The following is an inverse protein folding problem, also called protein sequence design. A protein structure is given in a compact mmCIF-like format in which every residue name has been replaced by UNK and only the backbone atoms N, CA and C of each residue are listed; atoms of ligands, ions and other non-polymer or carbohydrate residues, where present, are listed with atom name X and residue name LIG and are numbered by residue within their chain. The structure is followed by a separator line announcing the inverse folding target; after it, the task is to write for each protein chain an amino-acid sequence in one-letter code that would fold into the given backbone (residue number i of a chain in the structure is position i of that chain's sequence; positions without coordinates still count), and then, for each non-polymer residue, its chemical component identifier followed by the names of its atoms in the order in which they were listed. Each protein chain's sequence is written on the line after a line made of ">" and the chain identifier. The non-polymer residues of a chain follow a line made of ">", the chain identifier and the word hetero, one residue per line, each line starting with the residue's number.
data_IF_404243799425
#
_entry.id   IF_404243799425
#
_cell.length_a   1.000
_cell.length_b   1.000
_cell.length_c   1.000
_cell.angle_alpha   90.00
_cell.angle_beta   90.00
_cell.angle_gamma   90.00
#
_symmetry.space_group_name_H-M   'P 1'
#
loop_
_entity.id
_entity.type
_entity.pdbx_description
1 polymer ?
#
# COMPACT_ATOMS: atom_id res chain seq x y z
N UNK A 1 29.77 5.89 10.45
CA UNK A 1 28.35 6.81 9.96
C UNK A 1 27.58 7.56 10.81
N UNK A 2 27.64 8.40 10.63
CA UNK A 2 26.85 9.25 11.57
C UNK A 2 25.37 8.57 11.07
N UNK A 3 24.82 8.39 10.08
CA UNK A 3 23.48 8.08 9.93
C UNK A 3 23.19 6.76 10.39
N UNK A 4 24.16 5.33 10.15
CA UNK A 4 24.24 4.30 11.37
C UNK A 4 24.32 4.34 12.91
N UNK A 5 24.88 5.45 13.18
CA UNK A 5 24.84 5.61 14.88
C UNK A 5 23.56 5.99 15.15
N UNK A 6 23.32 6.60 14.51
CA UNK A 6 21.17 7.28 14.67
C UNK A 6 20.25 6.51 14.52
N UNK A 7 20.39 5.42 13.64
CA UNK A 7 19.39 4.62 13.17
C UNK A 7 19.89 3.58 14.47
N UNK A 8 21.06 3.21 14.81
CA UNK A 8 21.16 2.12 15.72
C UNK A 8 21.14 2.61 17.43
N UNK A 9 21.10 3.98 17.48
CA UNK A 9 20.98 4.27 18.75
C UNK A 9 19.02 4.86 18.87
N UNK A 10 18.32 4.82 17.81
CA UNK A 10 17.04 5.24 17.93
C UNK A 10 16.50 3.63 17.80
N UNK A 11 16.88 2.29 17.57
CA UNK A 11 16.60 1.55 17.50
C UNK A 11 16.70 0.35 18.73
N UNK A 12 18.02 0.44 19.66
CA UNK A 12 18.86 -0.15 20.22
C UNK A 12 18.83 0.37 21.84
N UNK A 13 19.09 2.04 21.67
CA UNK A 13 19.28 2.41 22.63
C UNK A 13 18.20 2.65 23.79
N UNK A 14 18.98 3.07 24.95
CA UNK A 14 18.03 3.19 26.78
C UNK A 14 16.59 3.52 25.93
N UNK A 15 15.89 3.55 26.51
CA UNK A 15 14.32 4.26 26.60
C UNK A 15 13.92 4.43 24.76
N UNK A 16 14.42 3.65 23.77
CA UNK A 16 14.05 3.98 22.53
C UNK A 16 12.88 2.79 21.76
N UNK A 17 13.10 2.18 20.64
CA UNK A 17 11.78 1.72 20.09
C UNK A 17 11.86 0.33 20.93
N UNK A 18 13.03 -0.38 20.79
CA UNK A 18 13.12 -2.20 21.69
C UNK A 18 12.20 -1.94 22.51
N UNK A 19 13.03 -0.97 24.27
CA UNK A 19 12.10 -0.64 24.74
C UNK A 19 10.90 -0.09 25.04
N UNK A 20 10.72 0.94 24.89
CA UNK A 20 9.36 1.07 24.23
C UNK A 20 8.07 -0.01 23.99
N UNK A 21 8.61 -0.81 22.76
CA UNK A 21 7.76 -1.75 22.55
C UNK A 21 7.75 -3.15 23.78
N UNK A 22 8.48 -3.35 24.93
CA UNK A 22 8.03 -4.21 25.53
C UNK A 22 6.51 -4.60 26.27
N UNK A 23 5.67 -5.64 25.98
CA UNK A 23 4.56 -6.01 26.32
C UNK A 23 3.80 -5.75 25.25
N UNK A 24 4.07 -5.03 23.69
CA UNK A 24 3.70 -4.80 23.01
C UNK A 24 4.11 -5.38 21.61
N UNK A 25 4.35 -4.35 20.38
CA UNK A 25 4.68 -4.72 19.25
C UNK A 25 5.57 -3.73 18.48
N UNK A 26 6.44 -4.17 17.92
CA UNK A 26 7.55 -3.31 16.80
C UNK A 26 7.54 -3.72 15.77
N UNK A 27 6.73 -2.86 14.83
CA UNK A 27 6.85 -2.90 13.79
C UNK A 27 8.13 -2.02 12.55
N UNK A 28 8.56 -2.72 12.19
CA UNK A 28 9.60 -2.61 10.91
C UNK A 28 9.65 -2.16 9.84
N UNK A 29 8.94 -1.31 9.58
CA UNK A 29 9.03 -1.18 8.00
C UNK A 29 10.11 -0.77 7.00
N UNK A 30 9.98 -2.16 5.73
CA UNK A 30 11.36 -2.30 5.13
C UNK A 30 12.44 -2.32 5.62
N UNK A 31 12.75 -3.00 6.14
CA UNK A 31 14.29 -3.73 7.42
C UNK A 31 15.39 -3.79 6.14
N UNK A 32 15.02 -3.69 5.09
CA UNK A 32 16.38 -3.68 4.03
C UNK A 32 16.81 -2.51 3.85
N UNK A 33 16.49 -1.65 4.26
CA UNK A 33 17.19 -0.49 4.14
C UNK A 33 17.62 0.63 5.66
N UNK A 34 17.51 -0.83 6.67
CA UNK A 34 17.97 -0.24 7.62
C UNK A 34 20.09 -0.50 7.04
N UNK A 35 20.64 0.23 8.14
CA UNK A 35 22.09 0.08 8.03
C UNK A 35 22.38 -1.14 8.37
N UNK A 36 23.75 -1.41 7.28
CA UNK A 36 23.79 -3.31 7.71
C UNK A 36 24.31 -3.67 8.79
N UNK A 37 25.24 -2.79 9.96
CA UNK A 37 25.00 -3.16 11.47
C UNK A 37 23.63 -3.33 12.25
N UNK A 38 22.94 -1.96 12.40
CA UNK A 38 21.42 -2.49 12.59
C UNK A 38 20.82 -3.83 11.90
N UNK A 39 21.29 -4.74 11.20
CA UNK A 39 20.75 -6.02 10.55
C UNK A 39 20.76 -6.93 11.25
N UNK A 40 21.89 -6.65 11.04
CA UNK A 40 23.60 -7.76 11.48
C UNK A 40 23.00 -8.10 12.88
N UNK A 41 22.88 -6.66 13.77
CA UNK A 41 22.56 -7.10 15.26
C UNK A 41 21.31 -7.01 15.53
N UNK A 42 20.21 -7.08 14.67
CA UNK A 42 18.51 -7.58 14.90
C UNK A 42 18.64 -8.59 14.61
N UNK A 43 19.41 -9.38 13.37
CA UNK A 43 18.87 -10.59 12.76
C UNK A 43 19.93 -11.67 14.09
N UNK A 44 21.00 -11.13 14.88
CA UNK A 44 21.66 -11.85 16.18
C UNK A 44 20.65 -11.94 17.34
N UNK A 45 20.16 -10.76 17.70
CA UNK A 45 18.87 -10.92 18.67
C UNK A 45 18.14 -11.76 18.49
N UNK A 46 17.08 -12.03 17.01
CA UNK A 46 16.35 -12.96 16.97
C UNK A 46 16.76 -14.19 17.19
N UNK A 47 17.80 -14.74 16.41
CA UNK A 47 18.81 -15.58 16.18
C UNK A 47 19.11 -16.50 17.61
N UNK A 48 19.69 -15.69 18.94
CA UNK A 48 20.11 -16.21 20.02
C UNK A 48 19.06 -16.05 20.78
N UNK A 49 17.44 -16.26 20.44
CA UNK A 49 16.68 -15.57 21.49
C UNK A 49 16.37 -14.73 22.61
N UNK A 50 17.19 -13.61 21.79
CA UNK A 50 17.77 -12.21 23.14
C UNK A 50 16.53 -12.18 23.84
N UNK A 51 16.76 -11.69 25.85
CA UNK A 51 15.71 -11.72 26.75
C UNK A 51 14.63 -10.41 26.32
N UNK A 52 15.64 -9.60 25.42
CA UNK A 52 15.32 -8.00 25.30
C UNK A 52 13.83 -8.14 24.08
N UNK A 53 14.16 -9.25 23.42
CA UNK A 53 12.79 -9.72 22.58
C UNK A 53 11.48 -10.48 23.18
N UNK A 54 12.38 -11.22 23.85
CA UNK A 54 10.98 -11.71 24.58
C UNK A 54 9.47 -11.45 24.61
N UNK A 55 9.27 -10.54 25.40
CA UNK A 55 8.53 -9.83 25.25
C UNK A 55 7.31 -8.73 24.15
N UNK A 56 8.23 -9.25 23.27
CA UNK A 56 7.73 -8.06 22.12
C UNK A 56 7.41 -8.98 20.83
N UNK A 57 5.91 -8.31 20.33
CA UNK A 57 6.47 -9.01 18.92
C UNK A 57 6.58 -8.38 17.81
N UNK A 58 7.55 -8.49 17.71
CA UNK A 58 8.72 -8.51 16.21
C UNK A 58 7.86 -8.54 14.84
N UNK A 59 7.73 -7.70 13.83
CA UNK A 59 7.09 -7.83 12.50
C UNK A 59 7.69 -6.65 11.99
N UNK A 60 8.52 -7.60 10.94
CA UNK A 60 9.33 -6.80 9.57
C UNK A 60 8.96 -7.08 8.68
N UNK A 61 8.57 -5.77 7.94
CA UNK A 61 8.39 -6.02 6.38
C UNK A 61 9.60 -5.44 5.61
N UNK A 62 9.56 -6.40 3.98
CA UNK A 62 10.84 -6.56 3.43
C UNK A 62 9.43 -6.02 1.87
N UNK A 63 10.26 -5.58 1.10
CA UNK A 63 9.61 -5.31 -0.56
C UNK A 63 10.28 -6.68 -1.33
N UNK A 64 9.87 -6.70 -2.29
CA UNK A 64 9.60 -7.57 -3.53
C UNK A 64 11.01 -7.75 -4.12
N UNK A 65 11.59 -6.47 -4.26
CA UNK A 65 13.08 -6.06 -4.79
C UNK A 65 14.07 -6.09 -4.15
N UNK A 66 13.57 -6.37 -2.45
CA UNK A 66 15.04 -6.73 -1.27
C UNK A 66 16.07 -7.84 -2.44
N UNK A 67 17.15 -7.36 -1.70
CA UNK A 67 18.39 -8.42 -2.32
C UNK A 67 17.84 -9.97 -1.28
N UNK A 68 18.07 -11.26 -2.38
CA UNK A 68 17.97 -12.37 -2.05
C UNK A 68 18.29 -12.57 -1.14
N UNK A 69 19.79 -12.23 -0.66
CA UNK A 69 20.41 -12.64 0.84
C UNK A 69 20.04 -11.94 1.97
N UNK A 70 19.16 -10.44 1.91
CA UNK A 70 18.58 -10.30 2.85
C UNK A 70 17.10 -10.92 3.00
N UNK A 71 16.43 -11.01 2.33
CA UNK A 71 15.03 -12.07 2.35
C UNK A 71 15.46 -12.93 2.65
N UNK A 72 16.28 -14.25 2.30
CA UNK A 72 16.57 -15.30 3.10
C UNK A 72 17.18 -15.09 4.36
N UNK A 73 17.98 -14.16 4.93
CA UNK A 73 18.40 -13.91 6.20
C UNK A 73 17.40 -13.92 6.96
N UNK A 74 16.22 -12.85 6.62
CA UNK A 74 14.96 -13.10 8.01
C UNK A 74 13.76 -13.99 7.47
N UNK A 75 13.73 -14.91 5.98
CA UNK A 75 12.90 -15.60 6.35
C UNK A 75 13.36 -17.03 7.00
N UNK A 76 14.97 -17.14 6.86
CA UNK A 76 15.35 -17.76 7.96
C UNK A 76 15.01 -17.76 9.29
N UNK A 77 14.30 -16.64 9.93
CA UNK A 77 14.63 -16.71 11.74
C UNK A 77 13.28 -16.50 12.05
N UNK A 78 12.45 -15.87 11.05
CA UNK A 78 11.36 -15.80 11.26
C UNK A 78 10.14 -16.75 11.28
N UNK A 79 9.26 -16.99 12.44
CA UNK A 79 8.27 -18.09 12.26
C UNK A 79 6.89 -18.19 11.75
N UNK A 80 6.82 -16.75 11.25
CA UNK A 80 5.57 -16.54 10.70
C UNK A 80 6.18 -15.91 9.40
N UNK A 81 5.47 -16.06 7.85
CA UNK A 81 5.47 -15.12 6.42
C UNK A 81 4.05 -14.95 6.16
N UNK A 82 3.80 -13.88 6.22
CA UNK A 82 2.62 -13.01 5.17
C UNK A 82 2.92 -12.71 3.99
N UNK A 83 2.56 -13.43 3.03
CA UNK A 83 3.14 -12.08 1.62
C UNK A 83 1.79 -11.81 0.70
N UNK A 84 2.46 -10.18 0.89
CA UNK A 84 1.41 -9.58 0.10
C UNK A 84 1.00 -9.75 -1.14
N UNK A 85 0.04 -10.05 -1.78
CA UNK A 85 -0.05 -10.21 -3.50
C UNK A 85 -0.47 -8.64 -4.02
N UNK A 86 0.41 -8.36 -5.13
CA UNK A 86 0.61 -7.51 -5.90
C UNK A 86 -0.73 -7.02 -6.11
N UNK A 87 -1.43 -6.13 -6.53
CA UNK A 87 -2.85 -5.29 -6.53
C UNK A 87 -3.02 -6.09 -7.85
N UNK A 88 -2.26 -6.39 -8.91
CA UNK A 88 -2.73 -7.28 -10.26
C UNK A 88 -3.33 -8.45 -10.17
N UNK A 89 -3.41 -9.31 -8.73
CA UNK A 89 -3.10 -10.55 -8.50
C UNK A 89 -4.89 -10.60 -7.74
N UNK A 90 -5.09 -9.40 -7.95
CA UNK A 90 -6.18 -9.39 -6.72
C UNK A 90 -7.33 -9.71 -7.46
N UNK A 91 -8.55 -10.68 -6.76
CA UNK A 91 -9.77 -10.91 -7.51
C UNK A 91 -10.87 -9.52 -7.83
N UNK A 92 -11.50 -9.49 -8.67
CA UNK A 92 -12.55 -8.58 -9.15
C UNK A 92 -13.02 -7.81 -8.09
N UNK A 93 -13.47 -8.73 -7.55
CA UNK A 93 -14.79 -7.91 -6.22
C UNK A 93 -13.53 -7.59 -4.93
N UNK A 94 -12.81 -7.93 -4.91
CA UNK A 94 -11.58 -7.35 -3.79
C UNK A 94 -10.90 -5.93 -4.53
N UNK A 95 -10.80 -5.87 -5.77
CA UNK A 95 -10.36 -4.82 -6.23
C UNK A 95 -11.91 -3.66 -6.65
N UNK A 96 -12.72 -4.10 -7.34
CA UNK A 96 -14.12 -3.28 -6.68
C UNK A 96 -14.06 -2.70 -5.04
N UNK A 97 -13.86 -3.37 -4.13
CA UNK A 97 -14.31 -2.93 -2.47
C UNK A 97 -13.43 -2.23 -2.55
N UNK A 98 -12.28 -2.48 -3.06
CA UNK A 98 -10.90 -0.92 -2.67
C UNK A 98 -10.96 0.32 -3.78
N UNK A 99 -11.90 0.44 -4.89
CA UNK A 99 -12.22 1.29 -5.81
C UNK A 99 -13.21 1.91 -4.79
N UNK A 100 -14.23 1.17 -4.29
CA UNK A 100 -15.16 1.56 -4.06
C UNK A 100 -15.09 2.83 -2.16
N UNK A 101 -14.01 2.23 -1.70
CA UNK A 101 -13.51 2.63 -0.85
C UNK A 101 -12.98 3.84 -0.61
N UNK A 102 -11.96 3.81 -1.61
CA UNK A 102 -11.16 5.18 -1.94
C UNK A 102 -12.01 6.43 -2.39
N UNK A 103 -13.12 6.35 -3.62
CA UNK A 103 -14.09 6.92 -4.14
C UNK A 103 -14.37 7.39 -3.04
N UNK A 104 -15.11 6.50 -1.82
CA UNK A 104 -16.10 6.78 -0.93
C UNK A 104 -15.17 8.11 0.05
N UNK A 105 -13.99 7.77 0.44
CA UNK A 105 -13.04 8.39 1.44
C UNK A 105 -12.95 9.93 0.24
N UNK A 106 -12.70 9.43 -0.86
CA UNK A 106 -12.61 10.98 -1.80
C UNK A 106 -13.79 11.91 -1.62
N UNK A 107 -14.89 11.32 -1.54
CA UNK A 107 -16.35 11.94 -1.53
C UNK A 107 -16.43 12.63 -0.26
N UNK A 108 -15.81 12.27 0.28
CA UNK A 108 -15.88 12.57 1.94
C UNK A 108 -14.83 13.56 2.30
N UNK A 109 -14.31 13.67 1.55
CA UNK A 109 -12.78 14.68 1.68
C UNK A 109 -13.47 15.62 1.11
N UNK A 110 -13.61 16.10 -0.33
CA UNK A 110 -14.32 16.71 -1.11
C UNK A 110 -15.94 17.30 -0.66
N UNK A 111 -16.09 16.82 0.39
CA UNK A 111 -17.71 16.96 0.72
C UNK A 111 -18.74 17.05 -0.34
N UNK A 112 -18.71 16.02 -1.37
CA UNK A 112 -19.57 15.71 -2.72
C UNK A 112 -20.04 14.34 -2.97
N UNK A 113 -21.15 14.25 -3.24
CA UNK A 113 -21.89 13.06 -4.09
C UNK A 113 -20.79 12.82 -4.88
N UNK A 114 -19.90 11.80 -5.11
CA UNK A 114 -19.52 11.09 -6.22
C UNK A 114 -20.04 10.02 -7.04
N UNK A 115 -20.45 10.26 -8.40
CA UNK A 115 -21.03 9.61 -9.60
C UNK A 115 -19.99 9.03 -10.42
N UNK A 116 -19.89 7.90 -10.54
CA UNK A 116 -19.35 6.80 -11.43
C UNK A 116 -19.97 6.01 -12.72
N UNK A 117 -19.76 6.00 -13.90
CA UNK A 117 -20.45 5.31 -14.52
C UNK A 117 -20.15 3.99 -14.85
N UNK A 118 -20.25 2.24 -15.36
CA UNK A 118 -19.85 1.38 -15.19
C UNK A 118 -18.54 1.54 -16.18
N UNK A 119 -18.37 2.31 -17.26
CA UNK A 119 -17.33 2.20 -17.85
C UNK A 119 -15.68 2.43 -16.93
N UNK A 120 -16.13 3.75 -16.42
CA UNK A 120 -14.65 4.25 -15.66
C UNK A 120 -14.78 2.85 -14.17
N UNK A 121 -15.39 2.45 -13.59
CA UNK A 121 -15.87 1.32 -12.84
C UNK A 121 -14.80 0.21 -13.20
N UNK A 122 -15.09 -0.28 -14.72
CA UNK A 122 -14.46 -1.34 -15.30
C UNK A 122 -12.94 -1.20 -15.50
N UNK A 123 -12.69 0.13 -15.90
CA UNK A 123 -11.20 0.56 -16.05
C UNK A 123 -10.57 0.43 -14.55
N UNK A 124 -10.84 1.01 -13.61
CA UNK A 124 -10.47 0.85 -12.21
C UNK A 124 -10.40 -0.42 -11.93
N UNK A 125 -11.12 -1.37 -12.11
CA UNK A 125 -10.98 -2.58 -11.47
C UNK A 125 -10.09 -3.32 -12.68
N UNK A 126 -9.53 -3.00 -13.45
CA UNK A 126 -9.22 -3.82 -14.90
C UNK A 126 -7.70 -3.38 -15.30
N UNK A 127 -7.62 -2.18 -15.24
CA UNK A 127 -6.03 -1.24 -15.12
C UNK A 127 -5.13 -2.17 -14.45
N UNK A 128 -3.64 -1.93 -15.03
CA UNK A 128 -2.37 -2.84 -14.24
C UNK A 128 -2.07 -1.49 -13.77
N UNK A 129 -2.44 -1.56 -12.04
CA UNK A 129 -1.22 -0.92 -11.60
C UNK A 129 -0.02 -1.04 -10.84
N UNK A 130 1.34 -0.41 -11.61
CA UNK A 130 2.21 -1.31 -11.39
C UNK A 130 3.14 -0.79 -10.06
N UNK A 131 2.58 0.20 -9.92
CA UNK A 131 3.17 0.29 -8.08
C UNK A 131 1.88 0.42 -7.50
N UNK A 132 1.01 -0.70 -7.07
CA UNK A 132 0.46 -1.19 -6.30
C UNK A 132 -0.71 -0.18 -5.77
N UNK A 133 -1.40 -0.71 -4.64
CA UNK A 133 -2.33 0.21 -3.64
C UNK A 133 -1.97 1.91 -3.75
N UNK A 134 -0.53 1.90 -3.37
CA UNK A 134 -0.48 3.28 -3.83
C UNK A 134 -0.78 4.18 -4.70
N UNK A 135 -0.20 3.47 -5.80
CA UNK A 135 -0.32 4.16 -7.37
C UNK A 135 -2.04 4.45 -7.53
N UNK A 136 -2.78 3.19 -6.80
CA UNK A 136 -4.21 2.73 -7.13
C UNK A 136 -4.55 4.72 -6.22
N UNK A 137 -4.50 4.51 -5.45
CA UNK A 137 -5.31 5.82 -4.30
C UNK A 137 -4.64 7.25 -5.10
N UNK A 138 -3.81 7.01 -5.51
CA UNK A 138 -3.09 8.43 -5.99
C UNK A 138 -3.61 8.66 -7.47
N UNK A 139 -4.04 7.74 -8.47
CA UNK A 139 -5.05 7.82 -10.08
C UNK A 139 -6.34 8.29 -9.16
N UNK A 140 -7.10 7.82 -8.52
CA UNK A 140 -8.10 7.75 -8.00
C UNK A 140 -8.34 9.29 -7.77
N UNK A 141 -7.46 9.82 -6.45
CA UNK A 141 -7.64 10.64 -6.18
C UNK A 141 -7.13 12.39 -7.13
N UNK A 142 -6.31 11.93 -8.31
CA UNK A 142 -6.07 13.03 -8.90
C UNK A 142 -7.60 13.11 -10.34
N UNK A 143 -8.17 11.85 -10.17
CA UNK A 143 -9.41 11.61 -11.38
C UNK A 143 -10.44 12.27 -10.26
N UNK A 144 -10.58 12.18 -9.55
CA UNK A 144 -11.14 13.60 -8.51
C UNK A 144 -11.27 14.67 -8.41
N UNK A 145 -9.65 14.94 -8.19
CA UNK A 145 -9.19 16.31 -8.11
C UNK A 145 -9.30 17.02 -9.49
N UNK A 146 -9.61 16.53 -10.93
CA UNK A 146 -9.64 16.72 -12.32
C UNK A 146 -11.16 16.75 -12.40
N UNK A 147 -11.86 16.18 -11.65
CA UNK A 147 -13.41 16.30 -11.94
C UNK A 147 -13.82 17.41 -11.01
N UNK A 148 -13.02 17.52 -10.41
CA UNK A 148 -13.78 19.00 -8.90
C UNK A 148 -13.23 20.31 -9.52
N UNK A 149 -11.79 20.15 -10.61
CA UNK A 149 -12.25 21.48 -11.05
C UNK A 149 -12.68 21.72 -12.23
N UNK A 150 -13.13 20.47 -13.04
CA UNK A 150 -14.05 20.47 -14.15
C UNK A 150 -15.37 21.45 -13.62
N UNK A 151 -16.01 20.77 -12.54
CA UNK A 151 -17.07 21.04 -12.45
C UNK A 151 -17.30 22.56 -11.40
N UNK A 152 -16.37 22.91 -10.94
CA UNK A 152 -15.61 24.07 -10.26
C UNK A 152 -16.33 25.64 -11.38
N UNK A 153 -15.57 25.26 -12.61
CA UNK A 153 -15.87 26.00 -13.88
C UNK A 153 -17.34 25.65 -14.42
N UNK A 154 -18.00 25.04 -14.11
CA UNK A 154 -19.47 24.58 -14.52
C UNK A 154 -20.96 24.57 -13.85
N UNK A 155 -20.04 25.40 -12.16
CA UNK A 155 -21.35 25.94 -11.55
C UNK A 155 -21.82 24.34 -10.84
N UNK A 156 -21.80 23.40 -11.28
CA UNK A 156 -22.35 22.27 -10.60
C UNK A 156 -21.69 21.60 -9.09
N UNK A 157 -22.91 22.08 -8.27
CA UNK A 157 -22.58 22.27 -6.66
C UNK A 157 -23.02 21.01 -6.10
N UNK A 158 -23.86 19.97 -6.31
CA UNK A 158 -24.24 18.61 -5.57
C UNK A 158 -23.61 17.55 -6.30
N UNK A 159 -23.41 16.90 -7.26
CA UNK A 159 -23.30 15.75 -7.81
C UNK A 159 -21.62 16.10 -8.29
N UNK A 160 -21.19 15.28 -8.64
CA UNK A 160 -19.27 15.16 -9.12
C UNK A 160 -19.52 13.77 -10.04
N UNK A 161 -19.84 13.94 -11.11
CA UNK A 161 -19.78 13.09 -12.02
C UNK A 161 -18.33 12.98 -12.63
N UNK A 162 -18.03 11.41 -12.50
CA UNK A 162 -16.50 11.38 -13.37
C UNK A 162 -16.56 10.88 -14.27
N UNK A 163 -15.76 10.85 -15.32
CA UNK A 163 -15.18 10.63 -16.14
C UNK A 163 -14.35 10.11 -16.82
N UNK A 164 -14.02 9.20 -17.33
CA UNK A 164 -12.69 8.19 -17.78
C UNK A 164 -11.63 9.41 -18.25
N UNK A 165 -12.02 10.46 -19.08
CA UNK A 165 -11.26 11.74 -19.43
C UNK A 165 -10.11 11.89 -18.12
N UNK A 166 -11.19 12.55 -16.69
CA UNK A 166 -10.67 12.90 -15.74
C UNK A 166 -9.40 12.40 -14.81
N UNK A 167 -9.18 10.78 -15.49
CA UNK A 167 -8.23 9.77 -15.10
C UNK A 167 -6.86 9.77 -15.84
N UNK A 168 -5.65 9.49 -15.18
CA UNK A 168 -4.90 9.34 -16.18
C UNK A 168 -4.87 7.95 -17.27
N UNK A 169 -4.44 7.92 -18.61
CA UNK A 169 -4.21 7.41 -19.24
C UNK A 169 -3.37 5.65 -19.34
N UNK A 170 -2.65 5.75 -17.87
CA UNK A 170 -3.31 4.23 -17.47
C UNK A 170 -4.09 3.44 -17.52
N UNK A 171 -5.04 4.35 -16.62
CA UNK A 171 -6.72 4.28 -15.83
C UNK A 171 -7.22 3.56 -17.72
N UNK A 172 -7.49 4.76 -18.34
CA UNK A 172 -8.01 4.34 -19.71
C UNK A 172 -7.43 3.13 -20.54
N UNK A 173 -6.22 2.70 -20.59
CA UNK A 173 -5.93 0.83 -20.85
C UNK A 173 -6.81 0.03 -20.30
N UNK A 174 -7.58 0.43 -19.00
CA UNK A 174 -8.29 -1.01 -18.20
C UNK A 174 -9.42 -1.20 -19.21
N UNK A 175 -10.12 -0.31 -19.99
CA UNK A 175 -10.79 -0.94 -21.34
C UNK A 175 -9.91 -1.76 -22.07
N UNK A 176 -8.57 -2.18 -22.45
CA UNK A 176 -8.73 -3.27 -23.31
C UNK A 176 -8.64 -4.28 -22.75
N UNK A 177 -8.83 -4.84 -21.26
CA UNK A 177 -8.75 -6.04 -20.66
C UNK A 177 -10.54 -6.29 -20.40
N UNK A 178 -11.42 -5.39 -20.95
CA UNK A 178 -12.82 -5.71 -20.95
C UNK A 178 -13.30 -6.74 -21.02
N UNK A 179 -13.08 -7.19 -22.75
CA UNK A 179 -13.46 -8.45 -23.69
C UNK A 179 -13.38 -9.59 -22.53
N UNK A 180 -12.09 -9.93 -22.17
CA UNK A 180 -11.84 -11.00 -21.41
C UNK A 180 -12.09 -11.25 -19.66
N UNK A 181 -12.61 -10.24 -19.49
CA UNK A 181 -13.25 -10.40 -17.71
C UNK A 181 -14.71 -9.84 -18.04
N UNK A 182 -15.31 -9.63 -18.91
CA UNK A 182 -17.07 -9.05 -19.17
C UNK A 182 -17.88 -10.07 -17.94
N UNK A 183 -17.34 -11.51 -18.43
CA UNK A 183 -18.73 -12.43 -17.15
C UNK A 183 -18.44 -11.95 -15.61
N UNK A 184 -17.16 -11.35 -15.45
CA UNK A 184 -16.76 -11.29 -14.20
C UNK A 184 -17.23 -10.22 -13.72
N UNK A 185 -17.52 -9.10 -14.73
CA UNK A 185 -17.71 -7.82 -13.94
C UNK A 185 -18.95 -7.86 -14.18
N UNK A 186 -19.86 -8.36 -14.70
CA UNK A 186 -21.82 -8.53 -15.23
C UNK A 186 -21.89 -8.78 -13.39
N UNK A 187 -21.36 -9.60 -12.83
CA UNK A 187 -21.25 -10.27 -11.27
C UNK A 187 -21.16 -9.48 -10.28
N UNK A 188 -20.18 -7.87 -10.09
CA UNK A 188 -20.17 -7.29 -9.28
C UNK A 188 -21.35 -6.20 -8.98
#
# INVERSE_FOLDING_TARGET
>A
DDQEEKAYSRLFGAGEALEKAKGGMLFLDNVEYLPVGCREHLLDLIENDDAVLRDIILVCSLQDKARASVKDAYTARFSARIELQPLQNWQLGERFALVQQFLINEAVRMKRTVRVNAELLHCLCLYRCENNVKQFKNDIRLGCANAYLRAFHADEKEELPLYLNDFPSGVQRGLLYYKTYRKQLEEL
#
